data_IF_717542994249
#
_entry.id   IF_717542994249
#
_cell.length_a   1.000
_cell.length_b   1.000
_cell.length_c   1.000
_cell.angle_alpha   90.00
_cell.angle_beta   90.00
_cell.angle_gamma   90.00
#
_symmetry.space_group_name_H-M   'P 1'
#
loop_
_entity.id
_entity.type
_entity.pdbx_description
1 polymer ?
#
# COMPACT_ATOMS: atom_id res chain seq x y z
N UNK A 1 6.89 -4.45 -33.53
CA UNK A 1 6.40 -2.95 -33.27
C UNK A 1 6.72 -2.88 -31.49
N UNK A 2 6.57 -1.38 -31.33
CA UNK A 2 6.98 -1.19 -29.94
C UNK A 2 6.13 -1.56 -29.20
N UNK A 3 6.68 -2.59 -27.98
CA UNK A 3 5.87 -2.49 -26.72
C UNK A 3 5.94 -1.33 -26.16
N UNK A 4 4.94 -0.40 -26.21
CA UNK A 4 4.79 0.32 -25.24
C UNK A 4 5.13 0.22 -24.05
N UNK A 5 6.42 0.77 -23.14
CA UNK A 5 6.89 0.29 -21.95
C UNK A 5 6.17 1.35 -20.89
N UNK A 6 4.93 0.58 -20.33
CA UNK A 6 3.97 1.25 -19.11
C UNK A 6 5.06 2.11 -18.67
N UNK A 7 5.90 1.45 -17.68
CA UNK A 7 6.74 1.75 -16.70
C UNK A 7 7.66 3.56 -17.59
N UNK A 8 8.15 3.52 -18.86
CA UNK A 8 8.39 4.32 -19.27
C UNK A 8 7.45 5.20 -19.75
N UNK A 9 6.47 5.53 -19.98
CA UNK A 9 5.12 6.19 -19.91
C UNK A 9 4.87 7.07 -18.38
N UNK A 10 4.94 6.29 -17.48
CA UNK A 10 4.88 6.76 -15.88
C UNK A 10 6.14 7.64 -15.46
N UNK A 11 7.63 7.38 -16.40
CA UNK A 11 8.29 8.32 -16.04
C UNK A 11 8.24 9.21 -16.80
N UNK A 12 8.32 9.63 -18.24
CA UNK A 12 7.57 10.70 -18.84
C UNK A 12 6.43 11.43 -18.40
N UNK A 13 5.60 11.06 -17.20
CA UNK A 13 4.59 11.81 -16.63
C UNK A 13 4.88 12.17 -14.93
N UNK A 14 6.39 11.76 -14.87
CA UNK A 14 6.68 12.42 -13.69
C UNK A 14 6.28 11.23 -12.40
N UNK A 15 5.88 10.52 -13.22
CA UNK A 15 4.56 9.35 -11.92
C UNK A 15 5.97 8.47 -11.26
N UNK A 16 6.88 7.95 -11.63
CA UNK A 16 8.44 7.13 -10.90
C UNK A 16 9.09 7.96 -10.00
N UNK A 17 8.95 7.82 -9.31
CA UNK A 17 9.73 8.52 -7.99
C UNK A 17 11.04 7.08 -7.37
N UNK A 18 10.68 5.37 -7.91
CA UNK A 18 11.79 4.69 -7.51
C UNK A 18 11.37 3.50 -8.43
N UNK A 19 11.63 2.74 -8.51
CA UNK A 19 11.53 1.32 -8.85
C UNK A 19 12.82 0.20 -8.59
N UNK A 20 12.13 -1.10 -8.00
CA UNK A 20 13.09 -2.39 -7.57
C UNK A 20 13.56 -2.74 -8.94
N UNK A 21 14.21 -2.83 -9.58
CA UNK A 21 14.47 -3.40 -10.59
C UNK A 21 14.10 -3.52 -12.00
N UNK A 22 14.18 -2.59 -12.72
CA UNK A 22 13.35 -1.60 -13.34
C UNK A 22 13.10 -2.36 -14.81
N UNK A 23 15.04 -2.84 -15.11
CA UNK A 23 14.98 -4.11 -16.42
C UNK A 23 13.40 -5.36 -16.17
N UNK A 24 13.74 -6.09 -14.93
CA UNK A 24 12.94 -7.29 -14.69
C UNK A 24 11.67 -6.59 -14.42
N UNK A 25 10.95 -5.91 -14.09
CA UNK A 25 9.92 -5.14 -13.88
C UNK A 25 9.00 -5.32 -15.83
N UNK A 26 10.06 -4.17 -16.10
CA UNK A 26 9.79 -4.27 -17.84
C UNK A 26 9.51 -5.27 -18.52
N UNK A 27 10.47 -6.60 -18.63
CA UNK A 27 10.47 -8.11 -18.92
C UNK A 27 8.79 -8.41 -18.54
N UNK A 28 9.19 -8.36 -17.48
CA UNK A 28 7.66 -9.03 -16.89
C UNK A 28 6.71 -8.47 -17.30
N UNK A 29 6.41 -7.13 -17.05
CA UNK A 29 5.14 -6.35 -17.44
C UNK A 29 4.87 -6.80 -19.35
N UNK A 30 5.93 -7.17 -19.85
CA UNK A 30 6.14 -7.39 -21.63
C UNK A 30 5.24 -9.09 -21.46
N UNK A 31 5.94 -9.72 -20.94
CA UNK A 31 5.18 -11.57 -21.00
C UNK A 31 3.77 -11.13 -20.58
N UNK A 32 2.67 -10.30 -20.21
CA UNK A 32 1.48 -10.20 -19.83
C UNK A 32 1.07 -9.51 -18.67
N UNK A 33 -0.27 -10.00 -19.03
CA UNK A 33 -0.98 -9.19 -17.43
C UNK A 33 -0.02 -9.53 -16.34
N UNK A 34 -0.42 -8.64 -15.27
CA UNK A 34 0.09 -8.99 -13.64
C UNK A 34 -1.24 -8.78 -12.65
N UNK A 35 -1.04 -8.98 -11.67
CA UNK A 35 -1.86 -8.33 -10.26
C UNK A 35 -0.81 -7.57 -9.67
N UNK A 36 -1.28 -6.38 -9.39
CA UNK A 36 -0.78 -5.24 -8.43
C UNK A 36 -1.27 -4.86 -7.50
N UNK A 37 -0.40 -4.43 -6.82
CA UNK A 37 -1.55 -3.82 -5.34
C UNK A 37 -1.27 -2.27 -5.17
N UNK A 38 -2.31 -1.20 -4.42
CA UNK A 38 -1.46 -0.11 -3.61
C UNK A 38 -3.12 -0.28 -2.44
N UNK A 39 -2.06 0.36 -1.39
CA UNK A 39 -2.98 0.42 0.35
C UNK A 39 -2.89 1.73 -0.09
N UNK A 40 -4.28 1.67 1.15
CA UNK A 40 -4.63 2.93 2.11
C UNK A 40 -4.85 2.50 3.03
N UNK A 41 -4.54 3.23 3.96
CA UNK A 41 -5.11 3.05 5.27
C UNK A 41 -6.38 4.05 5.76
N UNK A 42 -6.76 3.70 6.88
CA UNK A 42 -8.35 4.41 7.14
C UNK A 42 -7.42 5.39 8.46
N UNK A 43 -6.94 6.43 8.14
CA UNK A 43 -6.74 7.67 9.34
C UNK A 43 -7.60 8.37 9.45
N UNK A 44 -8.20 8.52 8.29
CA UNK A 44 -9.60 9.12 8.15
C UNK A 44 -11.00 8.60 7.35
N UNK A 45 -11.98 9.29 7.57
CA UNK A 45 -13.30 8.69 7.23
C UNK A 45 -13.44 8.74 5.43
N UNK A 46 -12.23 9.37 4.87
CA UNK A 46 -12.43 9.77 3.34
C UNK A 46 -10.44 10.36 3.10
N UNK A 47 -10.37 9.80 2.09
CA UNK A 47 -9.17 9.78 1.28
C UNK A 47 -9.26 11.35 0.95
N UNK A 48 -8.01 11.78 0.68
CA UNK A 48 -7.67 13.48 0.57
C UNK A 48 -6.32 13.18 -0.83
N UNK A 49 -6.02 14.67 -1.12
CA UNK A 49 -5.60 14.82 -2.81
C UNK A 49 -4.20 13.57 -2.51
N UNK A 50 -4.15 13.92 -1.41
CA UNK A 50 -2.22 12.97 -1.07
C UNK A 50 -2.19 11.01 -1.72
N UNK A 51 -3.61 11.04 -1.64
CA UNK A 51 -3.69 9.20 -2.27
C UNK A 51 -4.22 9.20 -3.42
N UNK A 52 -4.83 10.21 -4.12
CA UNK A 52 -5.20 10.11 -5.37
C UNK A 52 -3.64 9.97 -6.59
N UNK A 53 -2.24 9.95 -6.46
CA UNK A 53 -1.62 10.45 -7.54
C UNK A 53 -1.58 8.43 -7.52
N UNK A 54 -1.13 7.28 -6.30
CA UNK A 54 -0.82 6.27 -6.10
C UNK A 54 -2.26 5.23 -6.64
N UNK A 55 -3.58 5.84 -6.44
CA UNK A 55 -4.93 5.54 -6.56
C UNK A 55 -4.93 6.03 -8.53
N UNK A 56 -4.86 6.96 -9.11
CA UNK A 56 -4.70 7.19 -10.56
C UNK A 56 -3.83 6.24 -11.03
N UNK A 57 -2.48 5.95 -10.59
CA UNK A 57 -1.31 4.51 -11.26
C UNK A 57 -2.29 3.51 -11.06
N UNK A 58 -2.85 3.07 -9.95
CA UNK A 58 -3.59 1.35 -9.89
C UNK A 58 -4.33 1.50 -11.39
N UNK A 59 -5.42 2.77 -11.40
CA UNK A 59 -6.08 2.70 -12.61
C UNK A 59 -5.34 2.75 -14.28
N UNK A 60 -4.32 3.60 -14.07
CA UNK A 60 -3.26 3.36 -15.37
C UNK A 60 -2.97 1.83 -15.90
N UNK A 61 -2.39 1.67 -14.62
CA UNK A 61 -1.83 -0.12 -14.95
C UNK A 61 -2.97 -0.86 -14.93
N UNK A 62 -4.34 -0.51 -14.73
CA UNK A 62 -5.38 -1.03 -15.06
C UNK A 62 -5.91 -0.64 -16.77
N UNK A 63 -5.74 0.49 -17.25
CA UNK A 63 -6.29 0.42 -18.42
C UNK A 63 -4.99 0.14 -19.49
N UNK A 64 -3.57 -0.24 -18.80
CA UNK A 64 -3.03 -1.05 -19.34
C UNK A 64 -2.91 -2.47 -19.88
N UNK A 65 -4.46 -2.99 -18.26
CA UNK A 65 -4.82 -4.57 -19.01
C UNK A 65 -4.14 -5.14 -17.80
N UNK A 66 -3.55 -4.53 -16.68
CA UNK A 66 -3.31 -5.55 -15.07
C UNK A 66 -4.14 -5.54 -14.48
N UNK A 67 -4.10 -5.97 -13.49
CA UNK A 67 -5.02 -6.31 -12.48
C UNK A 67 -4.68 -5.96 -11.21
N UNK A 68 -5.44 -4.71 -10.83
CA UNK A 68 -5.50 -3.93 -9.71
C UNK A 68 -6.00 -4.45 -8.36
N UNK A 69 -4.86 -4.24 -7.33
CA UNK A 69 -5.62 -4.40 -5.88
C UNK A 69 -5.72 -3.45 -5.03
N UNK A 70 -6.95 -3.19 -4.84
CA UNK A 70 -6.78 -2.16 -3.83
C UNK A 70 -7.33 -2.27 -2.49
N UNK A 71 -5.85 -2.74 -1.50
CA UNK A 71 -6.00 -2.85 -0.15
C UNK A 71 -6.46 -2.00 0.44
N UNK A 72 -7.27 -2.08 1.35
CA UNK A 72 -7.97 -1.14 3.11
C UNK A 72 -7.42 -1.33 3.93
N UNK A 73 -6.88 -0.92 4.53
CA UNK A 73 -6.00 -1.07 5.85
C UNK A 73 -6.67 -1.41 7.41
N UNK A 74 -6.90 -2.42 6.89
CA UNK A 74 -8.59 -2.22 8.70
C UNK A 74 -7.72 -3.13 9.82
N UNK A 75 -6.15 -3.78 9.53
CA UNK A 75 -5.23 -4.03 10.29
C UNK A 75 -4.29 -3.16 10.70
N UNK A 76 -3.89 -2.85 9.61
CA UNK A 76 -2.43 -1.63 9.83
C UNK A 76 -3.29 -0.27 10.48
N UNK A 77 -4.32 0.35 10.29
CA UNK A 77 -5.04 1.48 10.26
C UNK A 77 -5.47 1.25 12.34
N UNK A 78 -5.42 -0.21 12.64
CA UNK A 78 -5.54 -0.13 13.87
C UNK A 78 -4.00 0.11 14.87
N UNK A 79 -2.66 0.12 13.75
CA UNK A 79 -1.09 -0.11 14.52
C UNK A 79 -0.85 1.40 14.40
N UNK A 80 -0.84 1.94 12.64
CA UNK A 80 -0.82 3.61 12.76
C UNK A 80 1.04 3.27 11.72
N UNK A 81 0.76 3.58 10.73
CA UNK A 81 2.51 3.96 9.73
C UNK A 81 3.38 4.97 10.42
N UNK A 82 4.35 4.86 10.91
CA UNK A 82 5.22 5.80 11.63
C UNK A 82 6.18 6.36 10.36
N UNK A 83 6.11 5.98 9.00
CA UNK A 83 6.99 6.62 8.05
C UNK A 83 7.21 7.44 7.70
N UNK A 84 8.16 8.58 8.06
CA UNK A 84 8.77 9.94 7.81
C UNK A 84 7.69 10.93 8.81
N UNK A 85 7.07 10.20 9.80
CA UNK A 85 5.96 11.06 10.81
C UNK A 85 6.97 11.26 12.24
N UNK A 86 6.93 12.67 12.14
CA UNK A 86 7.52 13.20 13.16
C UNK A 86 7.06 13.09 14.74
N UNK A 87 5.59 12.51 14.79
CA UNK A 87 5.15 12.23 15.93
C UNK A 87 3.91 11.03 16.18
N UNK A 88 3.57 10.18 17.12
CA UNK A 88 2.92 9.61 17.13
C UNK A 88 1.71 9.34 16.93
N UNK A 89 1.07 8.31 16.23
CA UNK A 89 -0.38 8.49 15.43
C UNK A 89 -1.48 8.12 16.92
N UNK A 90 -2.72 9.01 17.38
CA UNK A 90 -3.87 8.28 17.99
C UNK A 90 -3.75 7.10 17.51
N UNK A 91 -3.86 6.06 17.88
CA UNK A 91 -4.88 4.48 17.87
C UNK A 91 -6.25 4.91 18.01
N UNK A 92 -6.61 4.70 16.84
CA UNK A 92 -8.68 4.69 16.94
C UNK A 92 -8.93 3.17 16.95
N UNK A 93 -10.41 3.40 17.68
CA UNK A 93 -10.62 2.35 18.13
C UNK A 93 -11.44 1.36 17.02
N UNK A 94 -11.58 0.13 17.05
CA UNK A 94 -11.76 -0.58 16.25
C UNK A 94 -13.19 -0.88 15.66
N UNK A 95 -14.12 0.34 15.77
CA UNK A 95 -15.67 0.24 15.21
C UNK A 95 -15.65 1.58 14.79
N UNK A 96 -14.54 2.80 14.96
CA UNK A 96 -13.93 3.51 14.37
C UNK A 96 -13.24 3.06 12.65
N UNK A 97 -12.05 2.01 12.87
CA UNK A 97 -11.49 2.11 11.40
C UNK A 97 -12.56 0.98 10.64
N UNK A 98 -13.04 0.42 11.48
CA UNK A 98 -13.94 -0.41 10.67
C UNK A 98 -15.04 0.33 10.11
N UNK A 99 -15.73 1.29 10.22
CA UNK A 99 -16.84 2.45 9.89
C UNK A 99 -15.67 3.27 8.74
N UNK A 100 -14.43 3.41 8.51
CA UNK A 100 -14.03 4.22 8.01
C UNK A 100 -12.87 3.51 6.95
N UNK A 101 -12.48 2.05 7.07
CA UNK A 101 -12.44 0.87 6.12
C UNK A 101 -13.83 1.29 4.80
N UNK A 102 -15.19 0.86 5.33
CA UNK A 102 -16.01 0.57 4.66
C UNK A 102 -16.11 2.05 3.88
N UNK A 103 -16.16 3.51 4.49
CA UNK A 103 -16.21 4.52 3.46
C UNK A 103 -15.24 4.23 2.44
N UNK A 104 -14.06 4.37 2.88
CA UNK A 104 -12.89 4.21 2.16
C UNK A 104 -12.81 3.40 0.88
N UNK A 105 -13.36 2.61 1.09
CA UNK A 105 -13.67 1.22 0.01
C UNK A 105 -14.92 1.53 -0.95
N UNK A 106 -15.95 1.99 -0.37
CA UNK A 106 -16.52 2.59 -1.26
C UNK A 106 -16.38 4.09 -2.31
N UNK A 107 -15.06 4.80 -1.29
CA UNK A 107 -14.87 5.74 -2.59
C UNK A 107 -13.62 5.70 -3.33
N UNK A 108 -12.76 4.22 -3.02
CA UNK A 108 -11.87 3.74 -3.94
C UNK A 108 -12.53 3.09 -5.54
N UNK A 109 -13.77 2.46 -4.90
CA UNK A 109 -14.11 1.71 -6.05
C UNK A 109 -14.92 2.26 -7.46
N UNK A 110 -15.27 3.56 -7.61
CA UNK A 110 -15.12 4.77 -8.70
C UNK A 110 -14.08 4.75 -9.53
N UNK A 111 -12.74 4.49 -8.81
CA UNK A 111 -11.89 4.81 -9.99
C UNK A 111 -11.13 3.49 -10.42
N UNK A 112 -11.64 2.56 -9.94
CA UNK A 112 -11.26 1.25 -10.99
C UNK A 112 -12.41 0.36 -11.50
N UNK A 113 -12.53 -0.39 -12.73
CA UNK A 113 -13.43 -1.33 -13.43
C UNK A 113 -13.55 -2.52 -12.31
N UNK A 114 -14.53 -2.86 -11.62
CA UNK A 114 -14.72 -4.15 -11.30
C UNK A 114 -15.29 -5.23 -11.76
N UNK A 115 -15.58 -5.00 -13.66
CA UNK A 115 -16.66 -5.76 -14.55
C UNK A 115 -15.98 -5.39 -15.78
N UNK A 116 -14.50 -5.99 -16.13
CA UNK A 116 -13.80 -5.84 -17.24
C UNK A 116 -13.34 -7.18 -17.51
N UNK A 117 -13.58 -8.14 -16.88
CA UNK A 117 -12.93 -9.34 -17.15
C UNK A 117 -11.68 -10.12 -16.26
N UNK A 118 -10.91 -10.18 -17.10
CA UNK A 118 -9.41 -10.91 -16.25
C UNK A 118 -9.09 -10.26 -15.52
N UNK A 119 -8.91 -8.67 -15.72
CA UNK A 119 -8.51 -7.61 -14.88
C UNK A 119 -9.46 -7.06 -14.07
N UNK A 120 -10.20 -6.98 -13.88
CA UNK A 120 -11.38 -6.56 -12.89
C UNK A 120 -10.75 -6.78 -11.74
N UNK A 121 -10.52 -5.30 -10.80
CA UNK A 121 -10.13 -5.09 -9.63
C UNK A 121 -10.57 -5.87 -8.71
N UNK A 122 -9.91 -6.02 -7.73
CA UNK A 122 -9.97 -6.78 -6.62
C UNK A 122 -9.85 -5.47 -5.32
N UNK A 123 -10.61 -5.65 -4.24
CA UNK A 123 -10.62 -5.07 -3.08
C UNK A 123 -10.50 -6.20 -1.92
N UNK A 124 -9.13 -5.72 -1.36
CA UNK A 124 -8.82 -6.70 -0.20
C UNK A 124 -9.01 -5.89 1.35
N UNK A 125 -8.91 -6.54 2.32
CA UNK A 125 -8.39 -5.51 3.47
C UNK A 125 -7.42 -6.75 4.31
N UNK A 126 -6.60 -6.26 4.73
CA UNK A 126 -5.73 -6.71 5.67
C UNK A 126 -6.10 -7.60 6.77
N UNK A 127 -6.70 -6.94 7.39
CA UNK A 127 -7.67 -7.74 8.68
C UNK A 127 -8.23 -8.86 8.45
N UNK A 128 -8.60 -9.47 6.96
CA UNK A 128 -8.73 -10.60 7.18
C UNK A 128 -7.89 -11.83 7.48
N UNK A 129 -6.66 -11.34 7.28
CA UNK A 129 -5.59 -12.49 7.76
C UNK A 129 -5.02 -12.24 9.65
N UNK A 130 -4.60 -10.46 9.30
CA UNK A 130 -4.42 -10.22 10.88
C UNK A 130 -5.25 -10.19 12.09
N UNK A 131 -6.53 -9.34 11.58
CA UNK A 131 -7.51 -10.17 12.88
C UNK A 131 -7.28 -10.77 13.83
N UNK A 132 -7.31 -12.45 13.36
CA UNK A 132 -7.68 -13.87 13.90
C UNK A 132 -6.18 -14.12 14.22
N UNK A 133 -4.74 -13.54 13.74
CA UNK A 133 -3.41 -14.15 14.18
C UNK A 133 -3.10 -14.11 15.02
N UNK A 134 -2.37 -14.91 16.27
CA UNK A 134 -1.37 -15.23 17.29
C UNK A 134 -0.66 -14.34 17.27
N UNK A 135 -0.37 -13.59 18.25
CA UNK A 135 1.13 -12.66 18.44
C UNK A 135 2.13 -13.79 18.21
N UNK A 136 2.13 -15.04 18.80
CA UNK A 136 3.12 -15.68 18.62
C UNK A 136 3.55 -16.19 17.40
N UNK A 137 2.61 -16.55 16.65
CA UNK A 137 2.47 -17.18 15.57
C UNK A 137 2.81 -15.84 14.14
N UNK A 138 2.73 -14.66 14.26
CA UNK A 138 3.33 -13.26 14.18
C UNK A 138 5.20 -12.86 14.16
N UNK A 139 5.22 -13.48 15.85
CA UNK A 139 6.74 -13.21 16.05
C UNK A 139 7.76 -14.23 15.52
N UNK A 140 6.77 -15.79 15.55
CA UNK A 140 7.74 -16.63 14.66
C UNK A 140 7.89 -17.19 13.39
N UNK A 141 6.79 -17.02 12.71
CA UNK A 141 6.42 -17.05 11.33
C UNK A 141 7.23 -15.78 10.46
N UNK A 142 6.56 -15.06 10.73
CA UNK A 142 6.81 -13.58 10.47
C UNK A 142 8.55 -12.68 10.92
N UNK A 143 8.36 -12.59 11.89
CA UNK A 143 9.29 -11.77 12.82
C UNK A 143 10.82 -12.65 12.92
N UNK A 144 10.59 -13.59 12.32
CA UNK A 144 12.10 -14.53 12.65
C UNK A 144 12.61 -13.88 11.40
N UNK A 145 12.11 -13.19 10.27
CA UNK A 145 12.84 -13.18 8.92
C UNK A 145 13.40 -11.51 8.68
N UNK A 146 12.97 -10.79 9.88
CA UNK A 146 13.14 -9.17 10.47
C UNK A 146 14.38 -8.89 11.18
N UNK A 147 15.97 -8.45 10.63
CA UNK A 147 16.71 -8.61 11.41
C UNK A 147 16.42 -6.42 12.20
N UNK A 148 16.15 -6.62 13.50
CA UNK A 148 16.10 -5.73 14.05
C UNK A 148 17.25 -4.35 14.01
N UNK A 149 18.70 -4.52 13.35
CA UNK A 149 19.61 -3.71 13.34
C UNK A 149 19.54 -3.08 12.03
N UNK A 150 18.87 -4.03 11.19
CA UNK A 150 17.97 -3.48 9.70
C UNK A 150 17.04 -2.32 10.40
N UNK A 151 16.34 -2.81 11.11
CA UNK A 151 14.98 -2.15 10.79
C UNK A 151 15.04 -0.65 11.91
N UNK A 152 16.30 -0.38 12.37
CA UNK A 152 15.97 1.01 13.21
C UNK A 152 17.32 1.95 12.00
N UNK A 153 17.51 1.04 11.50
CA UNK A 153 18.45 2.13 9.81
C UNK A 153 17.71 2.27 8.73
N UNK A 154 16.44 2.17 8.82
CA UNK A 154 15.58 2.47 7.85
C UNK A 154 15.59 3.86 8.02
N UNK A 155 15.70 4.44 6.68
CA UNK A 155 15.39 5.97 6.48
C UNK A 155 13.91 6.41 7.29
N UNK A 156 12.87 5.79 6.86
CA UNK A 156 11.68 5.79 7.28
C UNK A 156 11.31 5.81 8.62
N UNK A 157 12.15 5.28 9.79
CA UNK A 157 12.01 5.43 11.02
C UNK A 157 13.12 6.36 11.85
N UNK A 158 14.82 6.13 11.21
CA UNK A 158 15.73 6.83 11.72
C UNK A 158 15.67 7.89 12.57
N UNK A 159 14.64 8.83 11.78
CA UNK A 159 14.94 10.35 12.54
C UNK A 159 14.03 9.68 14.13
N UNK A 160 13.30 9.07 14.21
CA UNK A 160 12.80 8.82 15.64
C UNK A 160 13.61 8.07 16.69
N UNK A 161 14.81 7.78 16.47
CA UNK A 161 15.47 6.89 17.14
C UNK A 161 16.49 7.72 17.67
N UNK A 162 17.03 8.72 16.32
CA UNK A 162 17.72 9.88 17.24
C UNK A 162 17.84 11.27 17.90
N UNK A 163 16.29 11.16 18.37
CA UNK A 163 16.01 12.49 19.18
C UNK A 163 15.02 11.59 20.36
N UNK A 164 15.77 12.29 21.67
CA UNK A 164 14.70 11.23 22.70
C UNK A 164 13.75 11.76 23.15
N UNK A 165 13.03 12.90 22.46
CA UNK A 165 11.71 13.73 22.58
C UNK A 165 11.26 13.14 21.63
N UNK A 166 11.31 12.69 20.38
CA UNK A 166 10.53 11.83 19.70
C UNK A 166 10.87 10.71 19.13
N UNK A 167 10.85 9.57 20.02
CA UNK A 167 10.68 8.05 20.39
C UNK A 167 9.64 7.72 19.05
N UNK A 168 9.71 6.56 19.35
CA UNK A 168 8.81 5.22 18.44
C UNK A 168 8.72 3.90 19.36
N UNK A 169 7.07 3.71 19.78
CA UNK A 169 6.20 2.93 20.40
C UNK A 169 6.32 1.55 19.26
#
# INVERSE_FOLDING_TARGET
>A
MASSNLIKQLQERGLVAQVTDEDALAERLAQGPIALYCGFDPTADSLHLGHLVPLLCLKRFQQAGHKPVALVGGATGLIGDPSFKAAERKLNTEETVQEWVAKIRKQVAPFLDFDCGENSAIAANNYDWFGSMNVLTFLRDIGKHFSVNQMINKEAVKQRLNRDDQGIS
#
